data_IF_375521239340
#
_entry.id   IF_375521239340
#
_cell.length_a   1.000
_cell.length_b   1.000
_cell.length_c   1.000
_cell.angle_alpha   90.00
_cell.angle_beta   90.00
_cell.angle_gamma   90.00
#
_symmetry.space_group_name_H-M   'P 1'
#
loop_
_entity.id
_entity.type
_entity.pdbx_description
1 polymer ?
#
# COMPACT_ATOMS: atom_id res chain seq x y z
N UNK A 1 3.60 8.19 23.97
CA UNK A 1 3.85 7.29 23.66
C UNK A 1 2.52 6.25 22.66
N UNK A 2 2.04 6.34 20.95
CA UNK A 2 1.03 6.08 21.18
C UNK A 2 0.89 4.05 20.60
N UNK A 3 0.40 3.21 21.14
CA UNK A 3 0.75 1.64 20.85
C UNK A 3 -1.09 1.45 19.78
N UNK A 4 -1.22 0.90 18.78
CA UNK A 4 -2.63 0.23 18.52
C UNK A 4 -2.41 -1.25 17.60
N UNK A 5 -3.60 -1.84 17.20
CA UNK A 5 -3.18 -2.96 17.06
C UNK A 5 -4.41 -2.50 15.28
N UNK A 6 -3.81 -3.06 13.89
CA UNK A 6 -4.38 -2.61 12.49
C UNK A 6 -6.11 -3.34 12.94
N UNK A 7 -6.58 -4.36 13.91
CA UNK A 7 -7.60 -4.51 14.05
C UNK A 7 -8.48 -3.39 14.29
N UNK A 8 -8.01 -2.43 15.73
CA UNK A 8 -8.53 -1.49 15.62
C UNK A 8 -8.45 -0.36 14.66
N UNK A 9 -7.73 -0.02 13.52
CA UNK A 9 -7.83 1.20 12.88
C UNK A 9 -9.19 0.97 11.61
N UNK A 10 -9.80 2.08 11.56
CA UNK A 10 -10.78 2.12 10.31
C UNK A 10 -9.91 1.77 8.91
N UNK A 11 -10.90 0.39 8.93
CA UNK A 11 -10.67 0.38 7.12
C UNK A 11 -11.26 1.26 6.46
N UNK A 12 -10.77 1.99 5.15
CA UNK A 12 -12.13 2.62 4.33
C UNK A 12 -11.47 2.17 2.89
N UNK A 13 -12.42 2.00 2.17
CA UNK A 13 -12.35 1.77 0.42
C UNK A 13 -11.67 3.04 -0.06
N UNK A 14 -10.35 2.69 -0.86
CA UNK A 14 -9.91 3.27 -1.62
C UNK A 14 -11.01 3.20 -3.07
N UNK A 15 -11.32 4.42 -3.01
CA UNK A 15 -12.54 5.54 -4.40
C UNK A 15 -11.75 5.70 -5.62
N UNK A 16 -9.96 6.07 -5.55
CA UNK A 16 -9.56 6.69 -6.56
C UNK A 16 -9.89 5.47 -7.77
N UNK A 17 -9.90 6.42 -8.71
CA UNK A 17 -10.30 5.87 -9.96
C UNK A 17 -8.66 5.12 -10.43
N UNK A 18 -8.84 4.02 -11.05
CA UNK A 18 -8.28 2.98 -11.55
C UNK A 18 -7.70 1.93 -9.86
N UNK A 19 -8.27 2.28 -9.13
CA UNK A 19 -8.06 1.20 -7.86
C UNK A 19 -9.55 0.09 -7.85
N UNK A 20 -9.56 -0.86 -7.46
CA UNK A 20 -10.65 -1.69 -7.40
C UNK A 20 -10.18 -3.16 -5.70
N UNK A 21 -11.30 -3.33 -5.23
CA UNK A 21 -11.28 -3.76 -4.00
C UNK A 21 -9.73 -3.63 -3.20
N UNK A 22 -9.75 -2.16 -3.17
CA UNK A 22 -8.26 -2.26 -2.21
C UNK A 22 -8.82 -1.36 -0.91
N UNK A 23 -8.55 -1.59 -0.36
CA UNK A 23 -8.54 -1.13 1.39
C UNK A 23 -7.62 -0.04 1.49
N UNK A 24 -7.75 0.87 2.59
CA UNK A 24 -6.65 1.73 3.59
C UNK A 24 -7.09 2.17 4.70
N UNK A 25 -5.75 1.79 5.46
CA UNK A 25 -5.84 2.13 7.27
C UNK A 25 -4.83 2.57 7.62
N UNK A 26 -4.88 3.71 8.51
CA UNK A 26 -3.96 4.76 8.79
C UNK A 26 -3.65 4.38 10.02
N UNK A 27 -2.35 3.22 10.74
CA UNK A 27 -2.50 3.03 12.03
C UNK A 27 -1.81 4.09 12.51
N UNK A 28 -0.77 5.16 11.93
CA UNK A 28 -0.13 5.89 12.65
C UNK A 28 0.18 7.20 11.91
N UNK A 29 -0.53 8.37 11.95
CA UNK A 29 -0.56 9.46 10.83
C UNK A 29 -0.33 10.98 11.86
N UNK A 30 -0.34 12.00 10.92
CA UNK A 30 -0.16 13.13 11.57
C UNK A 30 -1.31 13.56 12.79
N UNK A 31 -2.34 13.34 12.78
CA UNK A 31 -3.42 13.58 13.75
C UNK A 31 -3.19 12.99 15.08
N UNK A 32 -1.85 11.66 14.93
CA UNK A 32 -1.40 11.31 16.51
C UNK A 32 -0.26 11.97 16.99
N UNK A 33 0.38 12.90 15.85
CA UNK A 33 1.57 13.87 16.48
C UNK A 33 2.50 13.35 15.25
N UNK A 34 2.86 12.66 14.67
CA UNK A 34 3.62 12.20 13.57
C UNK A 34 4.52 13.26 12.99
N UNK A 35 5.57 13.49 12.64
CA UNK A 35 6.10 14.64 12.54
C UNK A 35 6.78 14.80 11.50
N UNK A 36 7.05 13.82 10.65
CA UNK A 36 7.76 13.42 9.84
C UNK A 36 7.24 12.32 8.69
N UNK A 37 6.89 11.02 8.97
CA UNK A 37 6.23 9.74 8.38
C UNK A 37 4.81 9.49 8.88
N UNK A 38 4.42 9.04 7.91
CA UNK A 38 3.02 7.97 8.54
C UNK A 38 2.55 6.85 8.02
N UNK A 39 2.19 5.55 8.34
CA UNK A 39 1.69 4.27 7.99
C UNK A 39 0.50 4.29 7.67
N UNK A 40 0.63 4.21 6.38
CA UNK A 40 -0.26 3.37 5.78
C UNK A 40 -0.29 1.79 5.41
N UNK A 41 -1.58 0.91 5.48
CA UNK A 41 -1.96 -0.45 5.13
C UNK A 41 -2.65 -0.60 4.54
N UNK A 42 -2.48 -1.58 3.07
CA UNK A 42 -3.52 -1.25 1.82
C UNK A 42 -3.35 -2.83 2.12
N UNK A 43 -5.07 -3.15 2.24
CA UNK A 43 -5.50 -4.35 2.13
C UNK A 43 -5.73 -4.57 0.36
N UNK A 44 -5.73 -5.53 -0.47
CA UNK A 44 -5.95 -6.06 -1.78
C UNK A 44 -6.64 -7.25 -1.93
N UNK A 45 -8.16 -7.20 -2.15
CA UNK A 45 -8.68 -8.63 -2.04
C UNK A 45 -8.58 -9.10 -3.14
N UNK A 46 -9.49 -10.13 -3.06
CA UNK A 46 -8.65 -11.42 -4.10
C UNK A 46 -9.17 -10.22 -5.47
N UNK A 47 -7.97 -10.30 -7.04
CA UNK A 47 -8.16 -9.37 -7.92
C UNK A 47 -8.13 -8.27 -7.71
N UNK A 48 -8.01 -7.61 -6.49
CA UNK A 48 -7.74 -6.32 -6.49
C UNK A 48 -7.15 -5.68 -7.01
N UNK A 49 -6.53 -4.68 -7.29
CA UNK A 49 -5.38 -3.58 -7.32
C UNK A 49 -5.69 -2.01 -7.13
N UNK A 50 -4.24 -1.62 -6.74
CA UNK A 50 -4.00 0.16 -6.97
C UNK A 50 -4.10 0.77 -8.15
N UNK A 51 -4.40 2.01 -8.52
CA UNK A 51 -4.37 2.55 -9.50
C UNK A 51 -3.13 2.25 -9.93
N UNK A 52 -2.80 2.67 -11.04
CA UNK A 52 -1.25 2.59 -11.82
C UNK A 52 -1.22 3.99 -12.20
N UNK A 53 0.20 4.70 -11.75
CA UNK A 53 -0.07 6.05 -11.44
C UNK A 53 1.64 6.62 -10.43
N UNK A 54 1.93 7.45 -10.83
CA UNK A 54 3.14 8.07 -10.51
C UNK A 54 2.70 9.38 -9.19
N UNK A 55 3.73 9.60 -8.92
CA UNK A 55 3.42 10.93 -7.92
C UNK A 55 5.31 11.26 -7.22
N UNK A 56 5.28 12.22 -6.79
CA UNK A 56 6.37 12.44 -6.45
C UNK A 56 6.89 12.20 -5.16
N UNK A 57 6.93 11.54 -4.47
CA UNK A 57 7.09 10.86 -3.53
C UNK A 57 7.59 9.69 -3.61
N UNK A 58 8.58 9.10 -2.79
CA UNK A 58 8.96 7.56 -2.68
C UNK A 58 7.93 7.18 -2.03
N UNK A 59 7.44 6.02 -2.10
CA UNK A 59 6.86 4.80 -1.15
C UNK A 59 7.93 3.99 -0.58
N UNK A 60 8.12 3.23 0.81
CA UNK A 60 8.79 2.85 1.27
C UNK A 60 7.55 1.30 1.64
N UNK A 61 7.57 0.39 1.43
CA UNK A 61 6.57 -0.80 1.60
C UNK A 61 7.80 -2.40 1.82
N UNK A 62 6.94 -2.78 2.56
CA UNK A 62 7.07 -3.78 3.62
C UNK A 62 5.74 -4.87 3.11
N UNK A 63 5.79 -6.37 2.78
CA UNK A 63 4.74 -7.18 2.51
C UNK A 63 4.61 -7.95 3.46
N UNK A 64 3.03 -7.22 4.22
CA UNK A 64 3.10 -8.42 5.55
C UNK A 64 2.30 -9.46 5.80
N UNK A 65 1.47 -9.71 4.82
CA UNK A 65 0.76 -11.28 3.93
C UNK A 65 0.04 -11.18 2.60
N UNK A 66 0.59 -12.34 2.33
CA UNK A 66 -0.18 -13.02 1.27
C UNK A 66 0.93 -12.53 -0.30
N UNK A 67 0.72 -12.50 -1.46
CA UNK A 67 1.47 -12.72 -2.42
C UNK A 67 1.14 -11.54 -3.46
N UNK A 68 1.46 -11.01 -4.43
CA UNK A 68 1.34 -9.98 -5.73
C UNK A 68 2.29 -9.76 -6.32
N UNK A 69 1.92 -8.85 -7.31
CA UNK A 69 2.66 -8.26 -8.10
C UNK A 69 3.10 -6.91 -7.86
N UNK A 70 4.01 -6.45 -8.64
CA UNK A 70 3.80 -5.33 -8.53
C UNK A 70 4.41 -4.40 -10.20
N UNK A 71 3.50 -3.85 -11.25
CA UNK A 71 3.81 -3.13 -12.34
C UNK A 71 4.49 -2.43 -12.23
N UNK A 72 5.74 -1.98 -12.36
CA UNK A 72 6.77 -0.90 -13.27
C UNK A 72 6.47 0.06 -14.61
N UNK A 73 7.08 0.50 -14.27
CA UNK A 73 7.06 1.12 -16.05
C UNK A 73 7.05 -0.05 -17.34
N UNK A 74 6.67 0.64 -18.40
CA UNK A 74 6.32 -0.24 -19.16
C UNK A 74 5.89 -1.78 -19.15
N UNK A 75 4.83 -1.84 -17.99
CA UNK A 75 4.07 -3.07 -17.68
C UNK A 75 4.84 -4.06 -17.14
N UNK A 76 5.94 -3.87 -16.79
CA UNK A 76 6.94 -5.25 -16.38
C UNK A 76 6.09 -5.59 -15.18
N UNK A 77 5.77 -6.66 -14.92
CA UNK A 77 5.38 -7.30 -13.23
C UNK A 77 6.45 -8.15 -12.88
N UNK A 78 6.27 -7.88 -11.43
CA UNK A 78 7.41 -8.66 -10.58
C UNK A 78 6.27 -8.93 -9.68
N UNK A 79 6.88 -10.42 -8.90
CA UNK A 79 6.19 -11.31 -7.64
C UNK A 79 6.82 -10.56 -6.77
N UNK A 80 6.24 -10.23 -5.95
CA UNK A 80 6.47 -10.09 -4.01
C UNK A 80 5.67 -11.03 -3.67
N UNK A 81 6.46 -11.17 -2.17
CA UNK A 81 5.61 -12.12 -1.40
C UNK A 81 6.33 -11.75 0.02
N UNK A 82 4.92 -12.28 1.11
CA UNK A 82 5.35 -12.17 2.52
C UNK A 82 6.70 -11.68 2.97
N UNK A 83 7.26 -10.92 3.52
CA UNK A 83 8.72 -10.48 3.82
C UNK A 83 9.56 -9.73 2.91
N UNK A 84 9.16 -9.49 1.73
CA UNK A 84 9.31 -8.64 0.95
C UNK A 84 9.44 -6.77 0.87
N UNK A 85 10.36 -6.39 0.93
CA UNK A 85 10.53 -5.07 0.49
C UNK A 85 10.36 -4.51 -0.45
N UNK A 86 10.17 -3.34 -0.75
CA UNK A 86 9.44 -2.74 -2.24
C UNK A 86 10.01 -0.75 -1.93
N UNK A 87 11.01 -0.88 -2.68
CA UNK A 87 11.05 1.21 -3.05
C UNK A 87 10.84 1.24 -4.22
N UNK A 88 9.72 2.34 -4.24
CA UNK A 88 9.06 3.02 -5.50
C UNK A 88 9.72 4.38 -5.48
N UNK A 89 10.51 5.01 -6.38
CA UNK A 89 11.27 5.88 -6.71
C UNK A 89 10.19 7.11 -6.44
N UNK A 90 10.80 8.42 -6.40
CA UNK A 90 9.81 9.24 -6.77
C UNK A 90 9.46 9.65 -8.28
N UNK A 91 8.12 9.81 -8.73
CA UNK A 91 8.00 10.19 -9.98
C UNK A 91 8.13 8.12 -11.36
N UNK A 92 8.09 7.31 -10.63
CA UNK A 92 7.85 6.03 -10.94
C UNK A 92 6.73 5.39 -10.83
N UNK A 93 6.30 5.34 -12.27
CA UNK A 93 4.70 4.64 -12.74
C UNK A 93 4.96 3.00 -12.01
N UNK A 94 3.82 3.03 -11.09
CA UNK A 94 3.92 2.03 -10.33
C UNK A 94 1.93 1.08 -10.16
N UNK A 95 2.19 -0.10 -9.98
CA UNK A 95 0.12 -0.73 -9.13
C UNK A 95 1.12 -1.46 -8.92
N UNK A 96 0.22 -1.96 -7.61
CA UNK A 96 0.13 -3.50 -7.39
C UNK A 96 -1.19 -4.18 -7.56
N UNK A 97 -1.02 -5.52 -7.86
CA UNK A 97 -2.32 -6.28 -7.96
C UNK A 97 -2.35 -7.12 -7.24
N UNK A 98 -3.37 -8.25 -6.70
CA UNK A 98 -3.40 -9.02 -5.69
C UNK A 98 -3.72 -9.93 -7.01
N UNK A 99 -3.06 -11.35 -7.30
CA UNK A 99 -3.62 -12.32 -8.37
C UNK A 99 -4.11 -13.17 -8.24
N UNK A 100 -4.23 -13.16 -6.86
CA UNK A 100 -5.08 -14.61 -5.80
C UNK A 100 -6.38 -14.32 -6.00
N UNK A 101 -7.06 -15.94 -6.37
CA UNK A 101 -8.44 -16.11 -6.53
C UNK A 101 -9.38 -16.03 -5.09
N UNK A 102 -8.54 -16.19 -3.95
CA UNK A 102 -8.59 -16.65 -2.75
C UNK A 102 -8.51 -15.97 -1.60
N UNK A 103 -7.11 -15.57 -1.35
CA UNK A 103 -6.51 -14.81 -0.56
C UNK A 103 -6.40 -13.02 -0.83
N UNK A 104 -6.12 -12.46 0.78
CA UNK A 104 -5.83 -10.77 0.29
C UNK A 104 -4.26 -11.39 0.32
N UNK A 105 -4.26 -9.64 0.17
CA UNK A 105 -2.48 -9.10 -0.10
C UNK A 105 -2.70 -7.96 0.25
N UNK A 106 -1.57 -7.88 1.90
CA UNK A 106 -1.24 -6.52 2.29
C UNK A 106 0.12 -6.36 2.75
N UNK A 107 0.15 -4.99 2.51
CA UNK A 107 1.38 -4.31 2.51
C UNK A 107 1.25 -3.37 3.49
N UNK A 108 2.35 -2.63 4.28
CA UNK A 108 2.68 -1.87 4.91
C UNK A 108 3.54 -0.18 3.93
N UNK A 109 2.69 0.59 4.71
CA UNK A 109 3.41 1.89 3.03
C UNK A 109 4.16 2.97 4.26
N UNK A 110 4.79 3.31 4.39
CA UNK A 110 5.96 4.66 5.06
C UNK A 110 5.75 5.42 3.45
N UNK A 111 5.44 6.59 4.22
CA UNK A 111 5.23 8.09 3.43
C UNK A 111 4.82 9.02 3.95
N UNK A 112 5.85 10.37 3.62
CA UNK A 112 5.79 11.56 4.35
C UNK A 112 4.44 11.57 4.93
N UNK A 113 3.87 12.38 5.79
CA UNK A 113 2.46 12.53 6.20
C UNK A 113 1.99 13.40 5.50
N UNK A 114 2.10 13.80 5.03
CA UNK A 114 1.59 15.19 3.91
C UNK A 114 0.68 13.88 2.47
N UNK A 115 1.36 13.10 2.71
CA UNK A 115 0.25 11.87 1.67
C UNK A 115 0.12 10.50 2.34
N UNK A 116 -0.57 10.63 3.61
CA UNK A 116 -1.38 9.73 3.74
C UNK A 116 -2.28 9.41 3.41
#
# INVERSE_FOLDING_TARGET
MKITSLDQVEKIKVTMEGAKDAFKQVPLSKNDGAPVFSFRVFTLEPNGHTPYHQHPFEHLNYIIEGHGVTVGENGEEREVNKGDFVLVLPNEKHQYKNKSASEPFIFICAVPKEYE
#
